data_IF_168493679807
#
_entry.id   IF_168493679807
#
_cell.length_a   1.000
_cell.length_b   1.000
_cell.length_c   1.000
_cell.angle_alpha   90.00
_cell.angle_beta   90.00
_cell.angle_gamma   90.00
#
_symmetry.space_group_name_H-M   'P 1'
#
loop_
_entity.id
_entity.type
_entity.pdbx_description
1 polymer ?
#
# COMPACT_ATOMS: atom_id res chain seq x y z
N UNK A 1 7.65 -18.36 19.92
CA UNK A 1 8.18 -18.21 18.70
C UNK A 1 9.03 -17.46 18.10
N UNK A 2 9.57 -17.27 17.20
CA UNK A 2 10.61 -16.79 16.52
C UNK A 2 10.37 -16.87 15.49
N UNK A 3 10.92 -14.96 15.06
CA UNK A 3 10.60 -14.63 13.77
C UNK A 3 11.03 -15.46 12.68
N UNK A 4 12.21 -15.68 12.66
CA UNK A 4 12.85 -17.01 11.88
C UNK A 4 12.53 -18.03 11.75
N UNK A 5 11.79 -19.09 13.10
CA UNK A 5 10.76 -20.02 12.42
C UNK A 5 9.49 -19.73 12.20
N UNK A 6 8.89 -18.26 11.88
CA UNK A 6 7.44 -18.09 11.30
C UNK A 6 7.84 -17.68 10.03
N UNK A 7 8.81 -17.13 9.24
CA UNK A 7 9.13 -16.99 7.95
C UNK A 7 9.75 -17.83 7.54
N UNK A 8 10.84 -18.98 7.97
CA UNK A 8 10.95 -19.85 7.09
C UNK A 8 10.67 -21.28 7.29
N UNK A 9 9.27 -21.58 8.18
CA UNK A 9 8.97 -22.60 8.52
C UNK A 9 7.49 -22.28 8.20
N UNK A 10 6.88 -21.52 9.61
CA UNK A 10 5.48 -21.43 9.55
C UNK A 10 4.74 -21.34 8.42
N UNK A 11 5.17 -20.31 7.90
CA UNK A 11 4.47 -19.36 6.68
C UNK A 11 4.82 -20.25 5.45
N UNK A 12 6.03 -20.88 5.11
CA UNK A 12 5.79 -21.49 4.05
C UNK A 12 5.20 -23.19 3.71
N UNK A 13 5.47 -23.79 5.15
CA UNK A 13 4.69 -25.16 5.28
C UNK A 13 3.22 -24.74 5.39
N UNK A 14 2.53 -23.95 5.89
CA UNK A 14 1.26 -23.06 5.55
C UNK A 14 0.52 -22.69 3.98
N UNK A 15 1.51 -22.19 3.29
CA UNK A 15 1.35 -21.90 2.27
C UNK A 15 1.47 -23.24 1.16
N UNK A 16 2.45 -24.08 1.68
CA UNK A 16 2.56 -25.26 0.93
C UNK A 16 0.82 -25.92 1.00
N UNK A 17 0.70 -26.50 2.37
CA UNK A 17 -0.78 -26.97 3.23
C UNK A 17 -1.95 -26.23 2.14
N UNK A 18 -1.84 -25.33 2.32
CA UNK A 18 -3.24 -24.45 1.52
C UNK A 18 -2.79 -24.84 0.17
N UNK A 19 -2.04 -24.25 -0.28
CA UNK A 19 -1.94 -24.75 -1.53
C UNK A 19 -2.39 -26.24 -2.21
N UNK A 20 -2.25 -27.20 -1.50
CA UNK A 20 -2.55 -28.60 -1.84
C UNK A 20 -3.79 -28.75 -1.48
N UNK A 21 -4.55 -28.22 -0.23
CA UNK A 21 -5.62 -28.59 0.28
C UNK A 21 -6.47 -27.54 -0.95
N UNK A 22 -6.48 -26.95 -1.35
CA UNK A 22 -7.50 -26.10 -2.01
C UNK A 22 -6.93 -26.29 -3.87
N UNK A 23 -6.13 -26.84 -4.14
CA UNK A 23 -5.82 -27.54 -5.41
C UNK A 23 -5.10 -26.40 -6.65
N UNK A 24 -4.70 -24.96 -5.65
CA UNK A 24 -4.32 -24.10 -6.56
C UNK A 24 -3.52 -24.18 -7.68
N UNK A 25 -3.69 -24.16 -8.90
CA UNK A 25 -3.02 -24.68 -10.15
C UNK A 25 -3.00 -23.48 -11.05
N UNK A 26 -2.13 -22.08 -11.33
CA UNK A 26 -2.34 -21.60 -12.04
C UNK A 26 -2.14 -21.74 -13.47
N UNK A 27 -2.68 -20.77 -14.43
CA UNK A 27 -2.03 -21.46 -16.14
C UNK A 27 -0.89 -20.34 -16.00
N UNK A 28 -0.68 -20.20 -17.35
CA UNK A 28 -0.01 -19.43 -18.20
C UNK A 28 -0.50 -17.94 -18.36
N UNK A 29 -1.20 -17.23 -18.05
CA UNK A 29 -1.81 -16.23 -17.80
C UNK A 29 -1.49 -15.59 -16.43
N UNK A 30 -1.65 -14.07 -17.42
CA UNK A 30 -0.98 -13.10 -16.29
C UNK A 30 -2.24 -13.35 -15.19
N UNK A 31 -3.67 -12.84 -16.10
CA UNK A 31 -4.88 -12.87 -15.13
C UNK A 31 -5.55 -14.10 -15.50
N UNK A 32 -5.56 -14.71 -14.06
CA UNK A 32 -6.74 -15.68 -13.96
C UNK A 32 -8.18 -15.56 -14.98
N UNK A 33 -8.54 -16.21 -15.58
CA UNK A 33 -9.79 -15.92 -16.19
C UNK A 33 -10.99 -17.29 -15.98
N UNK A 34 -10.58 -18.14 -15.44
CA UNK A 34 -10.95 -19.51 -14.27
C UNK A 34 -11.88 -18.97 -13.16
N UNK A 35 -13.34 -18.81 -12.91
CA UNK A 35 -13.61 -18.91 -11.83
C UNK A 35 -13.63 -19.43 -10.82
N UNK A 36 -13.62 -21.06 -10.82
CA UNK A 36 -13.44 -21.92 -10.00
C UNK A 36 -12.23 -21.68 -9.25
N UNK A 37 -10.74 -21.38 -9.76
CA UNK A 37 -9.53 -21.39 -9.41
C UNK A 37 -9.36 -20.16 -9.14
N UNK A 38 -10.31 -18.64 -8.97
CA UNK A 38 -10.32 -17.04 -8.58
C UNK A 38 -11.42 -17.56 -7.45
N UNK A 39 -12.23 -18.15 -6.89
CA UNK A 39 -13.03 -18.44 -6.06
C UNK A 39 -12.00 -19.67 -4.92
N UNK A 40 -11.65 -20.44 -5.70
CA UNK A 40 -10.52 -21.05 -4.38
C UNK A 40 -9.57 -20.28 -4.27
N UNK A 41 -8.72 -19.74 -4.54
CA UNK A 41 -7.76 -19.12 -4.76
C UNK A 41 -7.83 -17.41 -3.27
N UNK A 42 -9.53 -17.82 -3.81
CA UNK A 42 -9.69 -16.37 -2.56
C UNK A 42 -10.34 -17.16 -1.30
N UNK A 43 -10.75 -18.41 -1.16
CA UNK A 43 -11.34 -19.20 0.01
C UNK A 43 -9.57 -19.31 0.60
N UNK A 44 -8.79 -19.86 -0.08
CA UNK A 44 -7.12 -20.54 0.49
C UNK A 44 -6.84 -19.39 0.96
N UNK A 45 -6.70 -17.92 0.36
CA UNK A 45 -6.42 -16.79 1.30
C UNK A 45 -7.13 -16.83 2.41
N UNK A 46 -8.58 -16.80 2.60
CA UNK A 46 -9.19 -16.64 4.05
C UNK A 46 -8.62 -17.58 5.51
N UNK A 47 -8.51 -19.12 4.69
CA UNK A 47 -8.35 -20.39 5.46
C UNK A 47 -6.65 -20.14 5.61
N UNK A 48 -5.86 -19.67 5.06
CA UNK A 48 -4.49 -19.19 5.27
C UNK A 48 -4.23 -18.28 6.63
N UNK A 49 -4.63 -16.93 6.56
CA UNK A 49 -5.22 -16.49 7.34
C UNK A 49 -5.88 -16.78 8.67
N UNK A 50 -6.87 -17.33 8.91
CA UNK A 50 -7.28 -17.92 10.15
C UNK A 50 -6.83 -18.78 10.54
N UNK A 51 -6.02 -19.65 9.83
CA UNK A 51 -5.24 -21.20 10.00
C UNK A 51 -3.74 -20.95 10.58
N UNK A 52 -3.13 -19.65 10.17
CA UNK A 52 -1.56 -19.35 10.35
C UNK A 52 -1.61 -18.13 11.41
N UNK A 53 -2.90 -16.86 11.00
CA UNK A 53 -2.20 -15.94 11.95
C UNK A 53 -1.92 -14.88 11.35
N UNK A 54 -1.35 -13.79 12.57
CA UNK A 54 -0.33 -12.47 12.12
C UNK A 54 0.12 -12.97 13.30
N UNK A 55 1.97 -12.69 12.73
CA UNK A 55 3.01 -12.52 14.01
C UNK A 55 3.34 -11.31 14.56
N UNK A 56 3.44 -11.08 15.64
CA UNK A 56 3.60 -9.76 16.31
C UNK A 56 4.79 -10.23 16.43
N UNK A 57 5.96 -9.25 16.05
CA UNK A 57 7.56 -9.86 16.27
C UNK A 57 8.15 -9.04 17.90
N UNK A 58 7.03 -7.99 17.89
CA UNK A 58 7.09 -7.13 19.41
C UNK A 58 7.00 -7.71 20.43
N UNK A 59 5.79 -8.67 20.47
CA UNK A 59 5.60 -9.74 21.56
C UNK A 59 6.03 -11.66 21.21
N UNK A 60 6.51 -11.46 20.07
CA UNK A 60 6.59 -12.98 19.57
C UNK A 60 5.60 -13.90 20.01
N UNK A 61 4.34 -13.56 19.64
CA UNK A 61 3.15 -14.04 19.86
C UNK A 61 2.09 -13.80 18.45
N UNK A 62 1.07 -14.92 18.07
CA UNK A 62 0.97 -14.63 16.96
C UNK A 62 -0.91 -14.70 17.50
N UNK A 63 -0.98 -13.40 16.32
CA UNK A 63 -2.65 -12.80 16.42
C UNK A 63 -3.33 -14.14 15.44
N UNK A 64 -4.55 -14.73 16.42
CA UNK A 64 -5.45 -15.36 15.74
C UNK A 64 -6.92 -14.60 15.27
N UNK A 65 -7.08 -14.96 14.12
CA UNK A 65 -8.44 -14.06 13.61
C UNK A 65 -9.37 -15.09 13.23
N UNK A 66 -10.89 -14.92 13.34
CA UNK A 66 -11.68 -15.75 12.83
C UNK A 66 -12.54 -15.70 11.50
N UNK A 67 -13.11 -16.55 10.72
CA UNK A 67 -13.54 -17.04 9.77
C UNK A 67 -14.61 -15.55 9.92
N UNK A 68 -15.40 -15.69 10.87
CA UNK A 68 -16.55 -14.30 11.01
C UNK A 68 -15.96 -13.33 10.83
N UNK A 69 -14.87 -13.19 11.58
CA UNK A 69 -14.26 -11.69 12.10
C UNK A 69 -13.83 -10.98 10.07
N UNK A 70 -12.97 -11.92 9.65
CA UNK A 70 -12.51 -11.83 8.21
C UNK A 70 -13.58 -11.27 7.08
N UNK A 71 -14.90 -12.15 7.31
CA UNK A 71 -15.73 -11.82 6.52
C UNK A 71 -16.40 -10.62 6.87
N UNK A 72 -16.36 -10.35 8.24
CA UNK A 72 -17.42 -8.88 8.67
C UNK A 72 -16.59 -7.94 7.84
N UNK A 73 -14.93 -8.21 8.41
CA UNK A 73 -14.10 -7.02 8.06
C UNK A 73 -14.53 -6.81 5.87
N UNK A 74 -14.65 -7.40 5.17
CA UNK A 74 -14.62 -7.37 4.20
C UNK A 74 -16.06 -7.30 3.67
N UNK A 75 -17.26 -7.52 4.41
CA UNK A 75 -18.65 -7.14 4.10
C UNK A 75 -18.68 -5.53 4.54
N UNK A 76 -18.11 -4.89 5.17
CA UNK A 76 -17.87 -3.66 5.80
C UNK A 76 -16.43 -2.65 5.12
N UNK A 77 -15.97 -2.95 4.55
CA UNK A 77 -15.09 -2.47 3.66
C UNK A 77 -15.59 -1.37 2.71
N UNK A 78 -14.92 -0.21 2.47
CA UNK A 78 -15.41 1.20 1.78
C UNK A 78 -15.39 0.60 0.20
N UNK A 79 -16.60 1.13 0.00
CA UNK A 79 -16.90 1.24 -1.56
C UNK A 79 -16.37 2.52 -2.48
N UNK A 80 -16.03 3.25 -1.84
CA UNK A 80 -15.51 4.61 -2.07
C UNK A 80 -14.81 5.34 -1.35
N UNK A 81 -13.66 6.08 -1.91
CA UNK A 81 -13.02 6.68 -1.07
C UNK A 81 -12.91 8.10 -1.37
N UNK A 82 -12.51 9.17 -1.33
CA UNK A 82 -12.82 10.40 -1.84
C UNK A 82 -11.15 10.95 -1.58
N UNK A 83 -10.16 11.10 -2.47
CA UNK A 83 -9.12 11.85 -1.90
C UNK A 83 -8.54 13.17 -2.94
N UNK A 84 -8.55 13.51 -2.32
CA UNK A 84 -8.11 15.49 -2.35
C UNK A 84 -8.89 15.68 -2.31
N UNK A 85 -9.31 17.93 -2.57
CA UNK A 85 -10.42 17.94 -2.21
C UNK A 85 -10.62 19.02 -3.71
N UNK A 86 -11.37 20.07 -3.42
CA UNK A 86 -11.87 20.86 -4.57
C UNK A 86 -11.89 20.03 -6.28
N UNK A 87 -11.31 21.30 -6.77
CA UNK A 87 -10.90 20.71 -8.30
C UNK A 87 -10.20 19.66 -8.52
N UNK A 88 -8.84 19.09 -7.58
CA UNK A 88 -8.24 18.25 -7.95
C UNK A 88 -9.00 17.03 -6.51
N UNK A 89 -9.93 16.70 -6.69
CA UNK A 89 -10.31 15.65 -6.11
C UNK A 89 -10.72 14.31 -6.72
N UNK A 90 -10.21 13.43 -6.46
CA UNK A 90 -10.83 12.01 -7.08
C UNK A 90 -11.28 11.05 -6.36
N UNK A 91 -12.20 9.82 -6.77
CA UNK A 91 -13.09 9.25 -6.05
C UNK A 91 -12.25 7.29 -6.19
N UNK A 92 -11.62 7.16 -5.56
CA UNK A 92 -11.33 5.83 -5.46
C UNK A 92 -12.63 5.02 -5.66
N UNK A 93 -12.77 3.76 -6.30
CA UNK A 93 -13.82 3.11 -6.30
C UNK A 93 -13.25 1.60 -7.49
N UNK A 94 -13.91 0.71 -6.88
CA UNK A 94 -13.68 -0.37 -7.54
C UNK A 94 -13.75 -0.98 -8.58
N UNK A 95 -12.57 -1.20 -9.35
CA UNK A 95 -12.66 -1.74 -10.83
C UNK A 95 -12.78 -3.66 -10.83
N UNK A 96 -13.69 -3.81 -11.77
CA UNK A 96 -13.46 -4.92 -12.30
C UNK A 96 -11.92 -5.42 -13.08
N UNK A 97 -11.94 -6.79 -13.22
CA UNK A 97 -10.96 -7.08 -13.98
C UNK A 97 -10.75 -6.54 -15.65
N UNK A 98 -11.91 -6.48 -15.95
CA UNK A 98 -12.02 -5.88 -17.67
C UNK A 98 -12.23 -4.33 -17.99
N UNK A 99 -12.41 -3.83 -16.76
CA UNK A 99 -12.79 -2.28 -16.45
C UNK A 99 -12.13 -1.26 -17.28
N UNK A 100 -13.18 -0.52 -17.88
CA UNK A 100 -13.06 0.09 -19.10
C UNK A 100 -11.92 1.34 -18.38
N UNK A 101 -12.80 1.47 -17.34
CA UNK A 101 -12.26 3.28 -16.26
C UNK A 101 -10.98 3.21 -16.17
N UNK A 102 -10.32 4.14 -15.98
CA UNK A 102 -8.65 4.28 -16.14
C UNK A 102 -8.30 3.85 -14.44
N UNK A 103 -7.41 3.45 -13.84
CA UNK A 103 -6.97 3.39 -12.25
C UNK A 103 -6.67 4.80 -12.28
N UNK A 104 -6.95 5.21 -10.87
CA UNK A 104 -6.05 6.37 -10.57
C UNK A 104 -4.49 5.95 -10.07
N UNK A 105 -3.85 6.79 -10.71
CA UNK A 105 -2.55 7.31 -10.72
C UNK A 105 -2.46 7.65 -9.48
N UNK A 106 -1.17 7.19 -8.67
CA UNK A 106 -0.75 7.79 -7.55
C UNK A 106 0.77 7.47 -8.10
N UNK A 107 1.61 8.97 -8.16
CA UNK A 107 2.62 9.41 -8.93
C UNK A 107 4.00 9.70 -8.16
N UNK A 108 4.32 9.87 -7.87
CA UNK A 108 5.77 9.75 -6.99
C UNK A 108 7.17 9.35 -6.80
N UNK A 109 8.01 9.99 -5.82
CA UNK A 109 9.38 8.84 -6.09
C UNK A 109 8.86 7.45 -4.55
N UNK A 110 7.71 7.21 -4.53
CA UNK A 110 7.25 5.70 -4.05
C UNK A 110 8.42 5.31 -2.85
N UNK A 111 8.41 6.22 -1.65
CA UNK A 111 9.57 5.28 -0.48
C UNK A 111 10.89 5.92 -1.31
N UNK A 112 11.31 5.93 -2.24
CA UNK A 112 13.07 6.34 -2.48
C UNK A 112 13.42 7.50 -1.40
N UNK A 113 14.30 7.57 -0.95
CA UNK A 113 15.07 8.35 -0.70
C UNK A 113 15.37 9.31 -1.86
N UNK A 114 15.24 10.98 -1.54
CA UNK A 114 15.20 12.28 -1.77
C UNK A 114 16.41 13.21 -1.62
N UNK A 115 17.17 13.68 -2.11
CA UNK A 115 18.04 14.69 -1.72
C UNK A 115 16.97 16.14 -1.30
N UNK A 116 17.44 16.85 -0.27
CA UNK A 116 17.02 18.25 0.32
C UNK A 116 16.52 19.46 -0.61
N UNK A 117 17.40 19.07 -1.12
CA UNK A 117 17.75 20.63 -2.23
C UNK A 117 16.81 19.98 -3.69
N UNK A 118 16.76 18.92 -4.43
CA UNK A 118 15.64 18.60 -5.21
C UNK A 118 14.33 18.34 -4.56
N UNK A 119 14.05 18.62 -3.38
CA UNK A 119 12.93 17.80 -2.95
C UNK A 119 11.39 18.58 -3.66
N UNK A 120 11.14 20.00 -3.13
CA UNK A 120 10.03 20.53 -3.81
C UNK A 120 10.22 20.53 -5.34
N UNK A 121 11.49 20.23 -5.99
CA UNK A 121 11.49 20.03 -7.80
C UNK A 121 11.03 18.94 -8.35
N UNK A 122 11.29 18.01 -7.45
CA UNK A 122 11.23 16.48 -7.29
C UNK A 122 9.48 16.32 -7.40
N UNK A 123 8.98 16.49 -6.55
CA UNK A 123 7.45 16.49 -6.62
C UNK A 123 6.73 17.14 -7.06
N UNK A 124 6.91 18.48 -8.02
CA UNK A 124 6.52 19.24 -8.53
C UNK A 124 6.31 18.54 -9.71
N UNK A 125 7.43 17.72 -10.17
CA UNK A 125 7.48 16.94 -11.82
C UNK A 125 6.37 16.18 -11.66
N UNK A 126 5.82 15.16 -10.63
CA UNK A 126 4.54 14.85 -10.83
C UNK A 126 3.21 15.49 -10.80
N UNK A 127 3.18 16.60 -9.84
CA UNK A 127 2.73 16.82 -9.50
C UNK A 127 1.61 17.74 -10.92
N UNK A 128 2.36 18.66 -11.72
CA UNK A 128 2.31 18.96 -12.65
C UNK A 128 1.74 18.32 -14.05
N UNK A 129 2.11 16.96 -14.06
CA UNK A 129 1.40 15.30 -14.76
C UNK A 129 -0.25 15.23 -14.95
N UNK A 130 -1.04 16.28 -15.94
CA UNK A 130 -1.84 15.95 -15.89
C UNK A 130 -3.19 14.66 -15.79
N UNK A 131 -1.49 13.32 -16.00
CA UNK A 131 -2.00 12.09 -16.01
C UNK A 131 -2.33 11.50 -14.56
N UNK A 132 -1.65 12.41 -13.40
CA UNK A 132 -1.29 11.92 -12.43
C UNK A 132 -2.06 11.98 -11.49
N UNK A 133 -3.53 11.55 -10.69
CA UNK A 133 -4.35 11.87 -9.77
C UNK A 133 -4.15 12.14 -8.45
N UNK A 134 -2.85 11.21 -7.85
CA UNK A 134 -2.43 11.71 -6.35
C UNK A 134 -1.38 11.88 -6.41
N UNK A 135 -0.38 12.12 -5.37
CA UNK A 135 0.77 11.90 -5.20
C UNK A 135 1.05 10.95 -3.96
N UNK A 136 2.53 10.19 -4.25
CA UNK A 136 2.76 9.36 -2.97
C UNK A 136 4.45 9.66 -2.93
N UNK A 137 4.69 9.79 -1.47
CA UNK A 137 5.77 10.74 -0.62
C UNK A 137 7.18 9.62 -0.99
N UNK A 138 8.06 10.28 -1.42
CA UNK A 138 9.71 9.70 -1.08
C UNK A 138 9.83 10.39 0.15
N UNK A 139 11.12 9.69 0.72
CA UNK A 139 11.80 10.17 2.16
C UNK A 139 12.74 10.70 1.61
N UNK A 140 12.53 12.36 2.83
CA UNK A 140 13.48 13.25 2.66
C UNK A 140 14.98 12.74 3.82
N UNK A 141 16.03 12.78 2.72
CA UNK A 141 17.17 11.99 3.45
C UNK A 141 17.61 13.00 4.50
N UNK A 142 18.01 13.73 4.65
CA UNK A 142 18.73 15.14 5.61
C UNK A 142 17.42 16.45 5.73
N UNK A 143 17.72 17.04 6.18
CA UNK A 143 17.14 18.10 7.14
C UNK A 143 18.00 19.31 7.60
N UNK A 144 18.45 20.14 6.96
CA UNK A 144 19.03 20.98 7.18
C UNK A 144 20.87 20.49 7.68
N UNK A 145 20.94 19.41 6.21
CA UNK A 145 22.23 19.04 6.17
C UNK A 145 22.20 17.36 6.96
N UNK A 146 21.32 17.63 8.10
CA UNK A 146 21.38 16.47 9.24
C UNK A 146 20.40 15.44 8.72
N UNK A 147 21.14 14.32 9.05
CA UNK A 147 20.09 12.92 8.35
C UNK A 147 18.91 12.45 8.94
N UNK A 148 18.17 12.50 8.76
CA UNK A 148 16.56 11.96 9.10
C UNK A 148 16.55 10.56 9.87
N UNK A 149 17.49 10.21 10.50
CA UNK A 149 17.60 9.02 11.31
C UNK A 149 16.56 8.27 12.42
N UNK A 150 16.17 7.51 12.46
CA UNK A 150 15.08 7.00 13.02
C UNK A 150 15.21 7.15 14.77
N UNK A 151 14.21 7.75 15.33
CA UNK A 151 14.05 7.68 17.29
C UNK A 151 14.97 8.79 17.67
N UNK A 152 14.85 9.98 16.06
CA UNK A 152 15.52 11.65 16.74
C UNK A 152 14.50 12.74 16.67
N UNK A 153 15.12 13.57 17.04
CA UNK A 153 14.05 15.01 16.68
C UNK A 153 13.87 15.34 15.26
N UNK A 154 15.29 14.89 14.10
CA UNK A 154 15.35 15.06 12.89
C UNK A 154 14.26 14.35 12.16
N UNK A 155 14.05 12.99 12.36
CA UNK A 155 12.98 12.20 12.15
C UNK A 155 11.30 12.94 11.91
N UNK A 156 11.03 13.40 13.22
CA UNK A 156 9.49 14.27 13.26
C UNK A 156 9.62 15.30 12.48
N UNK A 157 11.14 15.86 12.66
CA UNK A 157 11.54 17.51 11.25
C UNK A 157 11.42 16.96 10.31
N UNK A 158 12.29 16.25 9.70
CA UNK A 158 11.98 15.92 8.31
C UNK A 158 10.43 15.38 7.76
N UNK A 159 9.70 14.65 8.69
CA UNK A 159 8.29 14.40 8.05
C UNK A 159 7.43 15.82 7.78
N UNK A 160 7.71 16.55 8.65
CA UNK A 160 6.72 17.64 8.76
C UNK A 160 7.12 18.69 7.20
N UNK A 161 8.75 19.04 7.38
CA UNK A 161 9.18 19.08 6.24
C UNK A 161 8.59 18.90 4.82
N UNK A 162 8.60 17.40 4.87
CA UNK A 162 8.42 16.82 3.58
C UNK A 162 7.04 16.86 3.58
N UNK A 163 5.95 16.82 4.17
CA UNK A 163 4.65 17.33 3.96
C UNK A 163 4.37 18.18 3.94
N UNK A 164 4.94 19.54 3.89
CA UNK A 164 5.20 20.68 3.59
C UNK A 164 5.58 21.15 2.13
N UNK A 165 6.50 20.81 2.11
CA UNK A 165 7.29 20.98 0.92
C UNK A 165 6.39 20.18 -0.35
N UNK A 166 6.23 18.68 -0.12
CA UNK A 166 5.30 18.46 -1.06
C UNK A 166 3.79 19.17 -1.45
N UNK A 167 3.00 19.57 -0.54
CA UNK A 167 2.09 20.88 -0.70
C UNK A 167 2.20 22.05 -1.22
N UNK A 168 3.74 22.33 -1.00
CA UNK A 168 4.24 23.41 -1.61
C UNK A 168 4.55 23.40 -2.92
N UNK A 169 5.07 22.27 -3.59
CA UNK A 169 5.49 21.72 -4.58
C UNK A 169 3.98 21.33 -5.36
N UNK A 170 3.16 20.68 -5.04
CA UNK A 170 1.46 20.90 -5.46
C UNK A 170 0.71 22.07 -5.95
N UNK A 171 0.89 22.61 -4.81
CA UNK A 171 0.47 24.78 -5.25
C UNK A 171 1.04 25.11 -6.06
N UNK A 172 2.42 25.40 -6.37
CA UNK A 172 3.75 25.61 -7.38
C UNK A 172 2.73 24.72 -8.88
N UNK A 173 2.06 23.74 -9.20
CA UNK A 173 2.04 22.83 -9.99
C UNK A 173 0.58 23.33 -10.26
N UNK A 174 -0.26 24.13 -9.34
CA UNK A 174 -1.61 24.53 -9.40
C UNK A 174 -2.81 23.79 -9.13
N UNK A 175 -2.23 22.74 -8.36
CA UNK A 175 -2.73 21.67 -7.89
C UNK A 175 -3.20 21.68 -5.88
N UNK A 176 -3.17 22.42 -5.45
CA UNK A 176 -2.92 22.52 -4.36
C UNK A 176 -3.67 21.29 -3.52
N UNK A 177 -5.02 21.44 -3.94
CA UNK A 177 -6.27 19.89 -2.82
C UNK A 177 -5.44 18.24 -3.32
N UNK A 178 -4.94 18.68 -4.35
CA UNK A 178 -4.52 16.71 -4.80
C UNK A 178 -4.48 16.13 -3.86
N UNK A 179 -4.53 14.61 -4.04
CA UNK A 179 -4.15 14.00 -2.31
C UNK A 179 -2.54 13.57 -2.45
N UNK A 180 -1.81 13.58 -1.11
CA UNK A 180 -0.64 12.90 -1.03
C UNK A 180 -0.79 11.82 0.38
#
# INVERSE_FOLDING_TARGET
MTENVWDNKVVPDAALRIKEKHEIVFGEDLIPTDRDLIDRLFRAGVDMLVSTGIFNVDSGKVINVTEDEVMAAIRNAPKRIQLGANKDMVLLEPRKGNSRRKPIIQGGPTGATVSEDIFVPMFQSYAQEPVVDTIVNGVMATIDGIPSATNTPFEIKATLAEIRAVREACSRAGRPDIAI
#
